data_IF_278476267614
#
_entry.id   IF_278476267614
#
_cell.length_a   1.000
_cell.length_b   1.000
_cell.length_c   1.000
_cell.angle_alpha   90.00
_cell.angle_beta   90.00
_cell.angle_gamma   90.00
#
_symmetry.space_group_name_H-M   'P 1'
#
loop_
_entity.id
_entity.type
_entity.pdbx_description
1 polymer ?
#
# COMPACT_ATOMS: atom_id res chain seq x y z
N UNK A 1 -57.22 11.93 49.62
CA UNK A 1 -56.96 13.59 50.10
C UNK A 1 -56.18 13.77 49.12
N UNK A 2 -57.38 14.89 48.54
CA UNK A 2 -56.65 16.10 47.85
C UNK A 2 -55.61 16.86 47.73
N UNK A 3 -55.80 18.05 46.51
CA UNK A 3 -55.02 18.94 46.03
C UNK A 3 -53.87 18.60 45.53
N UNK A 4 -53.14 19.21 44.24
CA UNK A 4 -53.60 20.69 43.40
C UNK A 4 -53.49 20.52 42.13
N UNK A 5 -53.18 21.37 41.93
CA UNK A 5 -54.19 22.56 40.87
C UNK A 5 -53.25 23.10 39.36
N UNK A 6 -54.28 23.32 38.71
CA UNK A 6 -54.19 24.13 37.59
C UNK A 6 -53.09 24.23 36.99
N UNK A 7 -53.37 24.71 35.24
CA UNK A 7 -53.23 25.73 34.31
C UNK A 7 -53.20 24.13 32.74
N UNK A 8 -53.91 24.87 31.90
CA UNK A 8 -54.81 25.75 31.42
C UNK A 8 -53.73 25.61 30.32
N UNK A 9 -53.74 26.53 28.73
CA UNK A 9 -54.79 25.77 28.28
C UNK A 9 -54.11 25.47 26.23
N UNK A 10 -55.14 24.91 25.84
CA UNK A 10 -54.57 24.66 24.53
C UNK A 10 -54.24 25.52 23.41
N UNK A 11 -53.81 25.35 22.49
CA UNK A 11 -53.74 25.67 20.51
C UNK A 11 -53.82 25.18 19.86
N UNK A 12 -54.86 25.73 18.67
CA UNK A 12 -55.73 24.64 17.47
C UNK A 12 -54.54 24.52 16.43
N UNK A 13 -55.34 23.80 15.40
CA UNK A 13 -54.80 22.74 14.88
C UNK A 13 -55.46 24.09 13.24
N UNK A 14 -54.91 24.39 12.02
CA UNK A 14 -55.66 24.89 10.71
C UNK A 14 -54.46 24.07 9.82
N UNK A 15 -55.54 23.42 9.10
CA UNK A 15 -55.40 22.81 7.55
C UNK A 15 -55.23 23.81 6.80
N UNK A 16 -54.31 23.86 5.53
CA UNK A 16 -55.27 24.01 4.10
C UNK A 16 -53.58 23.72 3.04
N UNK A 17 -53.99 22.87 2.02
CA UNK A 17 -53.48 22.10 0.72
C UNK A 17 -53.12 23.29 -0.18
N UNK A 18 -51.88 22.69 -0.85
CA UNK A 18 -51.63 22.70 -2.52
C UNK A 18 -50.65 23.21 -2.98
N UNK A 19 -50.45 21.78 -3.99
CA UNK A 19 -49.85 22.00 -5.33
C UNK A 19 -48.73 22.65 -6.06
N UNK A 20 -47.75 21.62 -6.44
CA UNK A 20 -46.67 21.67 -7.64
C UNK A 20 -46.68 22.95 -8.17
N UNK A 21 -45.50 23.21 -8.69
CA UNK A 21 -45.10 23.74 -10.07
C UNK A 21 -43.61 23.82 -10.02
N UNK A 22 -43.28 22.70 -11.44
CA UNK A 22 -42.27 22.40 -12.04
C UNK A 22 -41.80 23.44 -13.11
N UNK A 23 -40.27 24.52 -13.14
CA UNK A 23 -39.66 25.30 -14.05
C UNK A 23 -38.53 24.80 -14.47
N UNK A 24 -37.45 25.11 -15.40
CA UNK A 24 -37.91 23.97 -16.36
C UNK A 24 -36.31 23.78 -16.85
N UNK A 25 -36.33 22.46 -17.95
CA UNK A 25 -35.06 21.80 -18.37
C UNK A 25 -35.10 22.85 -19.48
N UNK A 26 -33.56 23.50 -19.60
CA UNK A 26 -33.01 24.03 -21.00
C UNK A 26 -32.43 22.37 -21.85
N UNK A 27 -33.26 22.20 -22.83
CA UNK A 27 -33.02 21.78 -24.15
C UNK A 27 -32.43 22.50 -24.63
N UNK A 28 -31.01 22.01 -25.42
CA UNK A 28 -30.63 22.76 -26.58
C UNK A 28 -29.96 22.06 -27.03
N UNK A 29 -30.73 21.77 -28.90
CA UNK A 29 -30.44 21.06 -29.99
C UNK A 29 -31.01 21.43 -31.08
N UNK A 30 -30.96 21.52 -32.46
CA UNK A 30 -29.74 21.39 -32.67
C UNK A 30 -29.52 22.13 -34.37
N UNK A 31 -28.10 22.19 -34.81
CA UNK A 31 -28.21 22.53 -36.52
C UNK A 31 -26.84 21.33 -36.86
N UNK A 32 -26.92 20.77 -37.58
CA UNK A 32 -26.49 20.02 -38.84
C UNK A 32 -25.87 21.18 -39.72
N UNK A 33 -25.07 21.24 -40.49
CA UNK A 33 -24.68 21.32 -41.58
C UNK A 33 -23.13 20.88 -41.78
N UNK A 34 -22.85 20.44 -43.03
CA UNK A 34 -21.25 19.65 -43.68
C UNK A 34 -20.98 21.36 -44.26
N UNK A 35 -19.65 20.95 -43.94
CA UNK A 35 -18.47 20.34 -45.06
C UNK A 35 -17.09 21.16 -45.18
N UNK A 36 -16.36 20.32 -46.02
CA UNK A 36 -15.18 20.12 -46.58
C UNK A 36 -13.66 21.31 -46.22
N UNK A 37 -12.72 20.28 -46.56
CA UNK A 37 -11.26 20.63 -47.03
C UNK A 37 -10.70 22.29 -46.44
N UNK A 38 -9.16 21.88 -46.30
CA UNK A 38 -8.21 22.72 -46.49
C UNK A 38 -7.24 22.91 -45.01
N UNK A 39 -5.79 22.63 -45.63
CA UNK A 39 -4.90 22.55 -44.89
C UNK A 39 -4.39 24.24 -44.57
N UNK A 40 -3.91 24.74 -43.83
CA UNK A 40 -2.71 25.58 -43.82
C UNK A 40 -2.50 26.04 -42.68
N UNK A 41 -1.26 26.41 -42.43
CA UNK A 41 -0.21 26.59 -40.96
C UNK A 41 -0.47 27.92 -40.98
N UNK A 42 -0.44 28.34 -39.43
CA UNK A 42 -0.35 29.92 -39.10
C UNK A 42 0.20 29.58 -37.60
N UNK A 43 1.58 29.86 -37.66
CA UNK A 43 2.17 30.70 -35.92
C UNK A 43 1.39 31.84 -35.91
N UNK A 44 0.53 31.43 -34.01
CA UNK A 44 0.98 33.09 -34.14
C UNK A 44 0.80 32.51 -32.14
N UNK A 45 2.35 33.16 -32.11
CA UNK A 45 2.31 33.89 -30.69
C UNK A 45 1.40 33.88 -29.38
N UNK A 46 1.70 33.01 -28.63
CA UNK A 46 1.09 32.89 -27.51
C UNK A 46 1.46 34.08 -26.17
N UNK A 47 0.66 35.29 -26.19
CA UNK A 47 0.68 36.48 -25.28
C UNK A 47 0.80 36.31 -23.65
N UNK A 48 1.65 36.94 -23.02
CA UNK A 48 1.60 36.83 -21.76
C UNK A 48 1.11 37.65 -21.08
N UNK A 49 -0.22 37.35 -20.09
CA UNK A 49 -0.90 38.17 -19.68
C UNK A 49 0.14 38.09 -17.95
N UNK A 50 0.38 39.69 -18.30
CA UNK A 50 1.19 39.92 -17.16
C UNK A 50 -0.32 40.97 -16.36
N UNK A 51 -1.04 40.47 -15.50
CA UNK A 51 -1.81 40.94 -14.15
C UNK A 51 -0.97 41.75 -12.96
N UNK A 52 -0.53 43.27 -12.62
CA UNK A 52 0.20 44.24 -11.57
C UNK A 52 -0.84 44.95 -10.73
N UNK A 53 -0.80 44.55 -9.42
CA UNK A 53 -0.77 45.21 -8.83
C UNK A 53 -2.18 46.19 -8.10
N UNK A 54 -2.62 46.09 -7.00
CA UNK A 54 -3.20 47.30 -6.36
C UNK A 54 -2.01 46.52 -4.78
N UNK A 55 -1.81 47.75 -3.95
CA UNK A 55 -0.93 47.99 -3.10
C UNK A 55 -1.61 49.11 -2.07
N UNK A 56 -1.89 48.51 -0.43
CA UNK A 56 -1.38 49.64 0.60
C UNK A 56 -1.33 48.47 1.40
N UNK A 57 0.17 48.44 1.74
CA UNK A 57 0.15 50.02 3.13
C UNK A 57 0.17 50.14 4.39
N UNK A 58 1.11 49.17 5.09
CA UNK A 58 1.61 49.55 6.28
C UNK A 58 2.54 48.57 7.39
N UNK A 59 3.27 49.48 7.59
CA UNK A 59 4.63 48.81 7.91
C UNK A 59 5.22 50.39 9.48
N UNK A 60 6.02 50.07 10.16
CA UNK A 60 6.64 49.63 10.97
C UNK A 60 6.81 49.75 12.44
N UNK A 61 7.89 49.17 13.21
CA UNK A 61 9.50 48.84 13.41
C UNK A 61 9.93 48.27 14.09
N UNK A 62 11.25 47.59 14.47
CA UNK A 62 11.73 46.63 14.60
C UNK A 62 12.79 46.42 15.93
N UNK A 63 13.23 45.07 16.14
CA UNK A 63 14.41 44.79 17.14
C UNK A 63 15.34 43.32 15.87
N UNK A 64 16.22 43.17 15.91
CA UNK A 64 17.75 43.40 15.40
C UNK A 64 18.23 42.03 16.87
N UNK A 65 19.63 42.20 15.73
CA UNK A 65 20.31 41.07 16.63
C UNK A 65 20.78 39.50 16.11
N UNK A 66 21.05 38.56 15.57
CA UNK A 66 22.84 38.92 15.16
C UNK A 66 23.42 38.02 14.24
N UNK A 67 24.61 38.21 13.54
CA UNK A 67 25.88 38.01 12.79
C UNK A 67 26.19 36.25 13.55
N UNK A 68 26.76 35.16 12.54
CA UNK A 68 27.82 35.30 12.06
C UNK A 68 28.06 33.92 11.19
N UNK A 69 28.94 34.14 10.05
CA UNK A 69 29.43 33.11 9.23
C UNK A 69 30.30 31.90 9.65
N UNK A 70 30.09 30.87 9.41
CA UNK A 70 31.47 30.12 8.97
C UNK A 70 31.70 29.25 7.58
N UNK A 71 32.62 29.35 7.04
CA UNK A 71 33.31 28.42 6.30
C UNK A 71 34.18 27.71 6.52
N UNK A 72 33.75 26.45 6.29
CA UNK A 72 35.06 25.09 6.42
C UNK A 72 35.23 24.37 4.83
N UNK A 73 36.40 24.03 4.36
CA UNK A 73 36.43 23.13 3.57
C UNK A 73 36.58 21.80 3.79
N UNK A 74 35.98 21.50 2.29
CA UNK A 74 36.10 19.51 1.83
C UNK A 74 37.55 19.02 2.46
N UNK A 75 37.68 18.13 3.22
CA UNK A 75 38.89 16.96 3.43
C UNK A 75 38.27 15.80 2.73
N UNK A 76 38.69 15.17 1.45
CA UNK A 76 38.42 14.13 1.15
C UNK A 76 39.31 13.03 1.87
N UNK A 77 39.02 11.92 2.58
CA UNK A 77 40.11 11.28 2.94
C UNK A 77 39.58 9.79 2.88
N UNK A 78 40.41 8.53 1.73
CA UNK A 78 40.59 7.74 1.45
C UNK A 78 40.77 6.39 2.45
N UNK A 79 40.37 5.21 2.00
CA UNK A 79 40.60 4.29 3.21
C UNK A 79 41.89 3.59 3.06
N UNK A 80 42.66 3.64 3.57
CA UNK A 80 44.33 3.03 3.31
C UNK A 80 44.14 0.93 3.73
N UNK A 81 44.13 0.22 2.73
CA UNK A 81 44.02 -1.15 3.51
C UNK A 81 45.65 -1.87 3.09
N UNK A 82 46.18 -2.53 3.61
CA UNK A 82 47.14 -3.39 3.65
C UNK A 82 46.67 -4.37 4.39
N UNK A 83 46.99 -5.55 4.24
CA UNK A 83 47.07 -6.94 4.31
C UNK A 83 47.94 -7.97 4.17
N UNK A 84 49.31 -8.34 5.29
CA UNK A 84 50.52 -9.31 4.86
C UNK A 84 50.14 -10.36 5.33
N UNK A 85 50.65 -11.61 4.58
CA UNK A 85 50.69 -12.85 5.54
C UNK A 85 51.68 -13.19 6.27
N UNK A 86 51.65 -13.85 7.16
CA UNK A 86 52.48 -14.45 8.15
C UNK A 86 52.57 -15.65 7.64
N UNK A 87 53.43 -16.43 7.31
CA UNK A 87 53.83 -18.06 6.97
C UNK A 87 54.89 -18.25 8.25
N UNK A 88 54.33 -19.52 8.82
CA UNK A 88 55.75 -20.15 9.75
C UNK A 88 56.21 -21.04 9.67
N UNK A 89 57.67 -21.52 9.06
CA UNK A 89 58.48 -23.03 9.07
C UNK A 89 58.70 -23.69 9.82
N UNK A 90 58.57 -25.01 9.94
CA UNK A 90 58.94 -25.96 10.77
C UNK A 90 60.11 -26.46 10.18
N UNK A 91 60.83 -26.85 11.53
CA UNK A 91 62.23 -27.62 12.05
C UNK A 91 62.00 -28.73 12.57
N UNK A 92 62.59 -29.85 12.41
CA UNK A 92 62.76 -31.32 13.21
C UNK A 92 63.77 -31.22 14.27
N UNK A 93 63.35 -31.95 14.96
CA UNK A 93 64.75 -32.79 16.24
C UNK A 93 63.73 -34.16 17.10
N UNK A 94 64.81 -35.20 16.73
CA UNK A 94 64.10 -36.49 16.98
C UNK A 94 64.50 -36.52 18.50
N UNK A 95 63.88 -37.88 19.14
CA UNK A 95 63.92 -38.08 20.20
C UNK A 95 63.17 -39.55 20.87
N UNK A 96 63.80 -40.77 20.90
CA UNK A 96 63.14 -41.92 21.33
C UNK A 96 62.11 -41.95 22.87
N UNK A 97 61.31 -42.19 22.78
CA UNK A 97 61.13 -43.96 23.92
C UNK A 97 59.80 -44.11 24.16
N UNK A 98 59.41 -45.85 24.26
CA UNK A 98 58.49 -46.73 24.24
C UNK A 98 58.08 -46.49 24.78
N UNK A 99 56.37 -46.98 24.65
CA UNK A 99 55.91 -48.04 25.29
C UNK A 99 54.38 -48.06 25.33
N UNK A 100 53.66 -49.31 25.33
CA UNK A 100 52.71 -49.94 25.59
C UNK A 100 51.08 -49.31 24.54
N UNK A 101 50.78 -50.16 23.98
CA UNK A 101 49.61 -50.71 23.27
C UNK A 101 48.16 -50.37 24.00
N UNK A 102 47.13 -49.70 23.71
CA UNK A 102 46.00 -49.39 24.32
C UNK A 102 44.93 -50.22 22.87
N UNK A 103 44.63 -50.96 22.35
CA UNK A 103 43.73 -51.04 21.50
C UNK A 103 42.99 -50.79 22.16
N UNK A 104 42.06 -49.46 21.10
CA UNK A 104 40.23 -48.91 21.09
C UNK A 104 40.10 -48.82 19.38
N UNK A 105 39.36 -50.02 19.26
CA UNK A 105 39.17 -50.45 18.00
C UNK A 105 37.49 -48.94 17.44
N UNK A 106 38.32 -48.44 17.33
CA UNK A 106 37.02 -47.08 16.43
C UNK A 106 36.62 -48.11 15.26
N UNK A 107 35.13 -48.81 15.60
CA UNK A 107 34.48 -48.89 13.88
C UNK A 107 34.63 -46.89 13.49
N UNK A 108 35.43 -46.81 12.26
CA UNK A 108 34.92 -45.68 11.29
C UNK A 108 33.79 -46.30 10.47
N UNK A 109 32.37 -45.45 11.02
CA UNK A 109 31.64 -45.68 10.29
C UNK A 109 31.71 -44.49 8.88
N UNK A 110 32.29 -44.65 7.73
CA UNK A 110 32.07 -44.28 6.79
C UNK A 110 31.19 -43.45 6.55
N UNK A 111 30.67 -42.28 6.98
CA UNK A 111 29.54 -41.31 6.29
C UNK A 111 29.93 -40.39 5.82
N UNK A 112 29.67 -40.52 4.26
CA UNK A 112 29.62 -39.52 3.48
C UNK A 112 28.77 -38.56 3.79
N UNK A 113 29.52 -37.45 4.38
CA UNK A 113 28.81 -36.02 4.36
C UNK A 113 28.60 -35.51 2.67
N UNK A 114 27.28 -35.61 2.27
CA UNK A 114 26.69 -35.16 1.00
C UNK A 114 26.10 -33.18 1.79
N UNK A 115 27.38 -32.53 1.05
CA UNK A 115 26.87 -31.05 1.68
C UNK A 115 25.56 -30.59 0.91
N UNK A 116 24.95 -30.52 1.57
CA UNK A 116 23.33 -29.74 1.07
C UNK A 116 23.81 -28.37 1.08
N UNK A 117 23.00 -27.73 -0.20
CA UNK A 117 23.79 -26.70 -0.63
C UNK A 117 22.46 -25.77 0.47
N UNK A 118 23.39 -25.39 1.61
CA UNK A 118 22.36 -23.96 2.50
C UNK A 118 21.89 -23.09 1.68
N UNK A 119 22.22 -22.62 0.32
CA UNK A 119 21.99 -21.66 -0.48
C UNK A 119 20.19 -21.78 -1.28
N UNK A 120 19.98 -23.04 -0.93
CA UNK A 120 19.01 -23.07 -1.81
C UNK A 120 17.63 -23.55 -0.58
N UNK A 121 18.04 -24.59 0.47
CA UNK A 121 17.01 -24.02 1.74
C UNK A 121 16.34 -22.89 1.90
N UNK A 122 17.69 -21.44 1.31
CA UNK A 122 17.00 -19.84 2.01
C UNK A 122 16.71 -19.47 1.02
N UNK A 123 16.65 -19.35 0.15
CA UNK A 123 15.99 -18.87 -1.46
C UNK A 123 14.57 -19.63 -1.25
N UNK A 124 14.26 -20.76 -0.58
CA UNK A 124 13.44 -21.71 -0.76
C UNK A 124 11.67 -21.10 0.62
N UNK A 125 12.83 -20.95 1.57
CA UNK A 125 11.93 -19.83 2.71
C UNK A 125 11.72 -18.53 2.53
N UNK A 126 12.72 -18.07 1.65
CA UNK A 126 12.15 -16.47 0.94
C UNK A 126 10.59 -17.03 -0.23
N UNK A 127 10.61 -17.84 -1.15
CA UNK A 127 9.61 -18.45 -1.72
C UNK A 127 8.51 -18.76 -1.21
N UNK A 128 8.11 -18.77 0.09
CA UNK A 128 7.56 -19.48 1.10
C UNK A 128 6.70 -18.34 1.70
N UNK A 129 7.38 -16.79 2.09
CA UNK A 129 7.38 -16.00 3.02
C UNK A 129 5.70 -14.82 1.90
N UNK A 130 4.77 -15.17 2.51
CA UNK A 130 3.50 -13.83 2.22
C UNK A 130 3.78 -12.72 1.78
N UNK A 131 3.65 -11.96 0.45
CA UNK A 131 3.60 -10.93 0.42
C UNK A 131 3.05 -10.02 1.40
N UNK A 132 3.64 -8.73 1.66
CA UNK A 132 3.18 -8.00 2.55
C UNK A 132 2.59 -6.75 1.70
N UNK A 133 1.25 -6.07 1.69
CA UNK A 133 0.91 -5.18 1.35
C UNK A 133 0.39 -4.02 2.13
N UNK A 134 1.38 -2.85 2.27
CA UNK A 134 0.78 -2.09 3.36
C UNK A 134 -0.36 -0.80 2.57
N UNK A 135 -1.71 -0.54 3.48
CA UNK A 135 -2.09 0.24 2.80
C UNK A 135 -2.89 1.30 3.39
N UNK A 136 -2.97 2.89 2.55
CA UNK A 136 -3.55 3.66 3.00
C UNK A 136 -2.11 4.69 3.84
N UNK A 137 -1.26 4.71 3.24
CA UNK A 137 0.10 5.11 3.28
C UNK A 137 -0.39 6.96 2.98
N UNK A 138 -0.06 7.64 4.00
CA UNK A 138 -0.35 8.89 3.73
C UNK A 138 0.51 9.97 3.52
N UNK A 139 2.05 9.81 3.78
CA UNK A 139 3.45 10.62 3.74
C UNK A 139 3.91 9.65 2.84
N UNK A 140 4.79 10.54 2.28
CA UNK A 140 6.14 9.96 2.05
C UNK A 140 7.36 9.24 2.84
N UNK A 141 7.50 9.86 4.70
CA UNK A 141 7.93 9.29 5.35
C UNK A 141 7.08 7.80 5.43
N UNK A 142 5.47 7.93 5.64
CA UNK A 142 4.89 6.27 6.07
C UNK A 142 5.13 5.35 4.58
N UNK A 143 5.90 5.62 3.89
CA UNK A 143 6.22 4.69 2.71
C UNK A 143 7.64 4.36 2.72
N UNK A 144 8.26 4.93 2.93
CA UNK A 144 9.66 4.69 3.22
C UNK A 144 9.77 3.73 4.69
N UNK A 145 9.31 4.06 5.84
CA UNK A 145 9.22 3.08 6.87
C UNK A 145 8.14 1.86 6.11
N UNK A 146 7.23 1.19 5.68
CA UNK A 146 6.62 0.36 5.44
C UNK A 146 7.69 -0.19 4.48
N UNK A 147 7.99 0.39 3.25
CA UNK A 147 9.41 0.00 2.22
C UNK A 147 10.55 -1.04 3.15
N UNK A 148 10.95 -0.35 4.03
CA UNK A 148 11.98 -0.39 4.57
C UNK A 148 12.20 -1.90 5.74
N UNK A 149 10.81 -1.80 6.49
CA UNK A 149 9.84 -3.05 7.04
C UNK A 149 10.08 -4.34 6.54
N UNK A 150 9.72 -3.97 4.99
CA UNK A 150 9.52 -5.20 3.95
C UNK A 150 8.63 -5.45 3.05
N UNK A 151 7.60 -3.93 3.24
CA UNK A 151 6.52 -4.21 2.40
C UNK A 151 6.76 -4.11 1.25
N UNK A 152 5.82 -4.98 0.21
CA UNK A 152 6.49 -4.75 -1.36
C UNK A 152 5.25 -4.65 -1.97
N UNK A 153 3.92 -3.59 -1.18
CA UNK A 153 3.12 -2.94 -1.78
C UNK A 153 2.95 -1.78 -1.21
N UNK A 154 2.58 -0.39 -1.40
CA UNK A 154 2.65 0.67 -1.12
C UNK A 154 1.33 0.68 -1.09
N UNK A 155 0.10 0.73 -0.75
CA UNK A 155 -1.19 1.46 -1.14
C UNK A 155 -1.41 2.96 -1.02
N UNK A 156 -1.86 3.53 -1.81
CA UNK A 156 -2.25 4.90 -1.60
C UNK A 156 -4.09 4.97 -1.85
N UNK A 157 -4.81 5.89 -1.28
CA UNK A 157 -6.08 5.52 -1.07
C UNK A 157 -6.21 6.73 -2.21
N UNK A 158 -7.06 6.99 -2.88
CA UNK A 158 -7.19 7.97 -3.78
C UNK A 158 -8.85 8.32 -4.43
N UNK A 159 -9.38 7.69 -3.65
CA UNK A 159 -10.88 7.85 -3.25
C UNK A 159 -11.11 8.87 -2.40
N UNK A 160 -11.68 10.41 -2.86
CA UNK A 160 -12.08 11.63 -2.07
C UNK A 160 -12.90 11.16 -0.33
N UNK A 161 -13.32 10.21 -0.27
CA UNK A 161 -13.83 9.56 0.64
C UNK A 161 -13.40 9.08 1.92
N UNK A 162 -11.96 8.32 1.87
CA UNK A 162 -11.65 7.97 3.02
C UNK A 162 -10.71 9.00 3.53
N UNK A 163 -10.99 8.84 5.01
CA UNK A 163 -9.99 9.76 5.31
C UNK A 163 -8.46 9.76 5.44
N UNK A 164 -8.62 8.39 4.69
CA UNK A 164 -6.69 8.16 4.60
C UNK A 164 -6.32 8.76 2.86
N UNK A 165 -7.24 9.13 2.08
CA UNK A 165 -7.01 10.08 1.23
C UNK A 165 -6.20 10.53 0.79
N UNK A 166 -5.20 10.19 -0.29
CA UNK A 166 -3.99 11.51 -0.91
C UNK A 166 -4.53 12.62 -1.88
N UNK A 167 -4.12 13.78 -1.57
CA UNK A 167 -4.00 14.45 -2.80
C UNK A 167 -2.99 13.38 -4.08
N UNK A 168 -3.47 14.34 -4.93
CA UNK A 168 -2.20 13.51 -6.45
C UNK A 168 -0.83 13.90 -6.27
N UNK A 169 -1.13 15.48 -5.99
CA UNK A 169 0.66 15.71 -5.31
C UNK A 169 1.33 14.73 -3.76
N UNK A 170 0.59 14.41 -3.55
CA UNK A 170 1.20 13.26 -2.14
C UNK A 170 1.34 12.00 -2.61
N UNK A 171 0.54 11.77 -3.32
CA UNK A 171 0.64 10.38 -4.25
C UNK A 171 1.77 9.95 -4.91
N UNK A 172 2.22 11.10 -6.31
CA UNK A 172 2.84 11.03 -6.74
C UNK A 172 4.68 11.12 -6.19
N UNK A 173 4.71 12.11 -4.68
CA UNK A 173 5.83 11.85 -3.77
C UNK A 173 6.12 10.32 -3.34
N UNK A 174 4.69 9.72 -2.47
CA UNK A 174 4.95 8.50 -1.79
C UNK A 174 5.05 7.26 -2.99
N UNK A 175 4.39 7.56 -4.49
CA UNK A 175 5.42 6.85 -5.07
C UNK A 175 6.44 6.20 -5.79
N UNK A 176 6.96 7.92 -5.86
CA UNK A 176 8.73 8.04 -6.06
C UNK A 176 9.74 7.02 -4.29
N UNK A 177 8.71 7.25 -3.68
CA UNK A 177 9.50 6.75 -2.12
C UNK A 177 9.43 5.72 -2.38
N UNK A 178 8.41 4.95 -2.66
CA UNK A 178 7.90 3.42 -2.73
C UNK A 178 9.02 2.66 -3.71
N UNK A 179 9.23 3.44 -5.05
CA UNK A 179 10.22 2.49 -5.86
C UNK A 179 11.38 2.95 -5.33
N UNK A 180 11.68 3.71 -4.99
CA UNK A 180 13.56 4.07 -4.40
C UNK A 180 13.86 3.31 -3.36
N UNK A 181 12.70 2.42 -2.59
CA UNK A 181 12.99 1.43 -1.65
C UNK A 181 12.62 -0.10 -2.02
N UNK A 182 12.24 -0.09 -3.36
CA UNK A 182 12.14 -0.98 -3.95
C UNK A 182 10.74 -2.13 -3.69
N UNK A 183 9.80 -1.32 -3.40
CA UNK A 183 8.49 -1.39 -3.47
C UNK A 183 7.77 -0.79 -4.29
N UNK A 184 6.70 -1.31 -4.90
CA UNK A 184 5.89 -1.45 -5.64
C UNK A 184 4.40 -0.23 -5.29
N UNK A 185 4.29 0.36 -5.75
CA UNK A 185 3.17 1.85 -5.00
C UNK A 185 1.80 1.40 -6.00
N UNK A 186 1.05 1.32 -5.60
CA UNK A 186 -0.44 0.71 -5.91
C UNK A 186 -1.56 1.82 -5.41
N UNK A 187 -2.52 2.42 -6.53
CA UNK A 187 -3.06 3.53 -6.23
C UNK A 187 -5.04 2.90 -6.24
N UNK A 188 -5.04 2.65 -5.02
CA UNK A 188 -6.68 1.96 -5.15
C UNK A 188 -7.69 3.14 -4.97
N UNK A 189 -8.71 2.64 -5.82
CA UNK A 189 -9.90 3.39 -6.26
C UNK A 189 -11.13 2.80 -6.02
N UNK A 190 -11.93 3.78 -5.41
CA UNK A 190 -13.19 3.44 -5.29
C UNK A 190 -14.49 4.24 -5.62
N UNK A 191 -15.13 2.92 -6.46
CA UNK A 191 -16.36 3.91 -7.40
C UNK A 191 -15.92 4.83 -7.88
N UNK A 192 -14.43 5.28 -8.88
CA UNK A 192 -14.25 6.27 -9.76
C UNK A 192 -14.48 6.11 -10.92
N UNK A 193 -14.35 6.82 -11.71
CA UNK A 193 -14.53 7.00 -13.36
C UNK A 193 -13.07 6.12 -13.92
N UNK A 194 -13.22 5.63 -15.42
CA UNK A 194 -11.90 5.92 -15.88
C UNK A 194 -11.12 7.08 -16.24
N UNK A 195 -11.77 7.89 -16.20
CA UNK A 195 -11.00 8.84 -16.52
C UNK A 195 -9.90 9.98 -15.47
N UNK A 196 -11.05 9.40 -13.77
CA UNK A 196 -10.47 9.84 -12.74
C UNK A 196 -9.12 8.82 -12.42
N UNK A 197 -8.94 7.40 -12.87
CA UNK A 197 -8.15 6.55 -12.64
C UNK A 197 -7.11 6.72 -13.44
N UNK A 198 -7.38 7.11 -14.58
CA UNK A 198 -6.50 7.25 -16.04
C UNK A 198 -5.45 7.93 -15.38
N UNK A 199 -6.18 9.54 -15.18
CA UNK A 199 -5.36 10.69 -14.62
C UNK A 199 -4.21 10.77 -13.84
N UNK A 200 -5.07 9.85 -12.89
CA UNK A 200 -4.44 9.09 -11.28
C UNK A 200 -3.14 8.86 -11.49
N UNK A 201 -3.23 7.68 -11.98
CA UNK A 201 -2.22 6.68 -12.49
C UNK A 201 -1.29 7.10 -13.40
N UNK A 202 -1.19 8.14 -14.62
CA UNK A 202 -0.35 8.11 -14.82
C UNK A 202 0.45 9.59 -14.34
N UNK A 203 -0.79 10.39 -13.50
CA UNK A 203 0.78 11.62 -12.90
C UNK A 203 1.43 11.11 -11.62
N UNK A 204 1.17 9.77 -11.16
CA UNK A 204 1.73 9.67 -10.17
C UNK A 204 2.32 8.46 -10.66
N UNK A 205 2.37 7.79 -11.33
CA UNK A 205 3.23 6.63 -12.24
C UNK A 205 3.17 5.51 -11.24
N UNK A 206 1.86 5.03 -11.56
CA UNK A 206 0.66 3.98 -10.78
C UNK A 206 0.98 3.15 -12.01
N UNK A 207 1.64 1.76 -12.46
CA UNK A 207 0.94 0.75 -12.54
C UNK A 207 -0.09 -0.41 -12.31
N UNK A 208 0.51 -0.26 -11.09
CA UNK A 208 -0.44 -1.45 -10.38
C UNK A 208 -1.61 -0.48 -9.88
N UNK A 209 -3.00 -0.59 -9.58
CA UNK A 209 -4.45 -0.14 -9.40
C UNK A 209 -4.87 -1.13 -8.85
N UNK A 210 -5.93 -0.55 -7.92
CA UNK A 210 -6.49 -1.70 -6.89
C UNK A 210 -8.13 -1.07 -6.95
N UNK A 211 -8.83 -2.04 -7.92
CA UNK A 211 -10.49 -1.70 -8.19
C UNK A 211 -11.42 -2.31 -7.42
N UNK A 212 -11.62 -1.22 -6.75
CA UNK A 212 -12.76 -1.24 -5.15
C UNK A 212 -14.11 -0.79 -5.65
N UNK A 213 -15.28 -1.37 -5.35
CA UNK A 213 -16.12 -1.04 -5.31
C UNK A 213 -16.73 -1.12 -6.52
N UNK A 214 -18.30 -0.75 -7.56
CA UNK A 214 -19.06 -1.75 -8.96
C UNK A 214 -18.62 -0.81 -9.61
N UNK A 215 -18.51 0.32 -9.51
CA UNK A 215 -17.80 0.87 -10.64
C UNK A 215 -16.81 1.23 -10.92
N UNK A 216 -16.00 1.31 -10.34
CA UNK A 216 -14.33 0.97 -10.50
C UNK A 216 -14.12 -0.53 -10.82
N UNK A 217 -15.13 -1.77 -10.63
CA UNK A 217 -14.68 -3.20 -11.19
C UNK A 217 -14.87 -3.56 -12.88
N UNK A 218 -15.97 -2.86 -12.79
CA UNK A 218 -16.82 -2.85 -14.10
C UNK A 218 -15.64 -2.13 -15.27
N UNK A 219 -14.69 -1.19 -15.08
CA UNK A 219 -13.62 -0.74 -15.63
C UNK A 219 -12.66 -1.67 -16.19
N UNK A 220 -12.52 -2.76 -15.68
CA UNK A 220 -11.46 -3.81 -15.79
C UNK A 220 -10.99 -4.12 -17.28
N UNK A 221 -12.40 -4.15 -18.12
CA UNK A 221 -12.27 -4.60 -19.58
C UNK A 221 -11.34 -2.92 -20.49
N UNK A 222 -11.21 -2.26 -20.08
CA UNK A 222 -10.69 -0.82 -20.38
C UNK A 222 -9.37 -0.93 -19.95
N UNK A 223 -9.44 -1.48 -18.57
CA UNK A 223 -7.97 -0.71 -18.10
C UNK A 223 -6.81 -2.08 -17.99
N UNK A 224 -7.20 -3.55 -17.76
CA UNK A 224 -6.25 -4.36 -18.12
C UNK A 224 -5.15 -4.38 -19.06
N UNK A 225 -5.62 -3.90 -20.46
CA UNK A 225 -4.49 -3.66 -21.08
C UNK A 225 -3.44 -3.07 -20.54
N UNK A 226 -3.73 -2.20 -20.34
CA UNK A 226 -2.46 -0.95 -19.75
C UNK A 226 -2.15 -0.87 -18.38
N UNK A 227 -2.98 -1.36 -17.80
CA UNK A 227 -2.54 -1.40 -16.22
C UNK A 227 -2.40 -2.62 -15.69
N UNK A 228 -1.94 -3.06 -14.45
CA UNK A 228 -1.92 -4.05 -13.52
C UNK A 228 -2.87 -4.22 -12.70
N UNK A 229 -3.24 -5.31 -12.23
CA UNK A 229 -4.69 -4.60 -11.61
C UNK A 229 -4.92 -5.91 -10.28
N UNK A 230 -5.10 -4.94 -9.06
CA UNK A 230 -5.71 -5.60 -8.06
C UNK A 230 -7.21 -5.86 -7.75
N UNK A 231 -7.62 -7.14 -7.72
CA UNK A 231 -9.37 -7.10 -8.00
C UNK A 231 -9.83 -6.84 -6.97
N UNK A 232 -10.63 -6.55 -6.63
CA UNK A 232 -11.43 -6.42 -4.73
C UNK A 232 -12.45 -7.61 -4.89
N UNK A 233 -12.41 -8.51 -3.44
CA UNK A 233 -13.34 -9.67 -3.66
C UNK A 233 -13.80 -9.16 -2.46
N UNK A 234 -15.34 -8.71 -2.14
CA UNK A 234 -15.74 -8.34 -0.36
C UNK A 234 -16.58 -10.09 -0.19
N UNK A 235 -15.99 -10.19 0.78
CA UNK A 235 -16.51 -11.23 1.81
C UNK A 235 -17.34 -10.57 2.95
N UNK A 236 -18.82 -11.41 3.45
CA UNK A 236 -19.45 -10.92 3.96
C UNK A 236 -18.77 -11.95 6.18
N UNK A 237 -19.95 -11.29 6.68
CA UNK A 237 -19.17 -11.79 8.37
C UNK A 237 -18.68 -13.48 8.54
N UNK A 238 -19.58 -13.99 7.66
CA UNK A 238 -19.68 -15.80 7.73
C UNK A 238 -18.30 -15.82 6.51
N UNK A 239 -17.68 -15.06 5.84
CA UNK A 239 -16.68 -15.58 5.04
C UNK A 239 -17.16 -15.54 3.57
N UNK A 240 -18.80 -15.66 3.56
CA UNK A 240 -19.52 -15.65 1.70
C UNK A 240 -19.21 -14.46 1.14
N UNK A 241 -18.75 -14.52 -0.14
CA UNK A 241 -17.90 -13.84 -1.62
C UNK A 241 -19.52 -12.88 -1.70
N UNK A 242 -19.88 -11.18 -1.69
CA UNK A 242 -20.91 -10.63 -1.77
C UNK A 242 -20.77 -10.41 -3.32
N UNK A 243 -19.47 -10.55 -4.03
CA UNK A 243 -19.56 -10.02 -5.53
C UNK A 243 -18.48 -11.05 -6.25
N UNK A 244 -18.72 -11.25 -7.38
CA UNK A 244 -17.86 -12.43 -8.00
C UNK A 244 -16.42 -12.38 -8.40
N UNK A 245 -15.52 -12.64 -8.62
CA UNK A 245 -14.67 -12.85 -9.78
C UNK A 245 -14.56 -12.50 -11.19
N UNK A 246 -13.81 -11.35 -11.50
CA UNK A 246 -14.33 -11.36 -13.06
C UNK A 246 -14.34 -12.61 -14.01
N UNK A 247 -14.39 -12.62 -15.52
CA UNK A 247 -14.42 -13.16 -16.06
C UNK A 247 -13.33 -13.84 -16.26
N UNK A 248 -13.10 -15.05 -16.94
CA UNK A 248 -11.94 -15.79 -16.73
C UNK A 248 -10.82 -15.54 -18.25
N UNK A 249 -11.38 -14.53 -19.19
CA UNK A 249 -10.46 -13.94 -19.89
C UNK A 249 -10.00 -12.80 -19.15
N UNK A 250 -10.17 -12.38 -18.25
CA UNK A 250 -9.55 -11.35 -17.32
C UNK A 250 -8.50 -11.88 -16.69
N UNK A 251 -6.97 -12.20 -16.82
CA UNK A 251 -6.43 -12.87 -15.96
C UNK A 251 -5.60 -11.40 -15.07
N UNK A 252 -6.01 -10.98 -14.15
CA UNK A 252 -5.70 -9.79 -13.02
C UNK A 252 -4.45 -10.68 -12.44
N UNK A 253 -3.62 -9.23 -12.03
CA UNK A 253 -2.21 -9.41 -11.18
C UNK A 253 -2.43 -10.15 -9.21
N UNK A 254 -3.35 -9.59 -9.00
CA UNK A 254 -4.05 -10.49 -7.71
C UNK A 254 -5.69 -10.07 -7.75
N UNK A 255 -6.01 -10.83 -6.90
CA UNK A 255 -6.92 -10.87 -6.11
C UNK A 255 -6.92 -10.33 -4.30
N UNK A 256 -7.91 -9.40 -4.12
CA UNK A 256 -7.47 -8.76 -2.32
C UNK A 256 -8.62 -9.09 -2.00
N UNK A 257 -8.85 -10.30 -0.60
CA UNK A 257 -10.29 -10.63 -0.22
C UNK A 257 -10.28 -9.82 0.92
N UNK A 258 -11.35 -8.91 1.22
CA UNK A 258 -11.79 -7.92 2.28
C UNK A 258 -12.65 -7.96 2.64
N UNK A 259 -13.34 -7.78 4.06
CA UNK A 259 -14.49 -7.45 4.77
C UNK A 259 -15.30 -6.57 4.04
N UNK A 260 -16.75 -7.08 3.76
CA UNK A 260 -18.03 -6.39 3.41
C UNK A 260 -17.69 -4.87 4.19
N UNK A 261 -17.14 -4.45 5.06
CA UNK A 261 -17.10 -3.36 6.27
C UNK A 261 -15.65 -2.86 5.81
N UNK A 262 -15.31 -3.06 5.04
CA UNK A 262 -13.77 -2.56 4.46
C UNK A 262 -13.38 -1.28 4.91
N UNK A 263 -11.87 -1.24 5.96
CA UNK A 263 -11.82 -0.25 6.51
C UNK A 263 -12.21 -0.38 7.83
N UNK A 264 -13.32 -0.82 8.26
CA UNK A 264 -13.52 -0.34 9.82
C UNK A 264 -12.78 -1.67 10.77
N UNK A 265 -11.57 -1.97 10.00
CA UNK A 265 -10.84 -2.67 11.02
C UNK A 265 -11.31 -4.34 12.09
N UNK A 266 -12.64 -4.35 11.24
CA UNK A 266 -12.99 -6.20 11.47
C UNK A 266 -12.39 -7.09 10.33
N UNK A 267 -11.99 -8.21 10.34
CA UNK A 267 -12.22 -9.07 9.88
C UNK A 267 -13.76 -9.75 9.63
N UNK A 268 -13.73 -10.95 8.38
CA UNK A 268 -14.50 -11.90 8.35
C UNK A 268 -14.38 -13.56 8.71
N UNK A 269 -15.15 -14.66 9.25
CA UNK A 269 -14.33 -15.61 9.58
C UNK A 269 -13.82 -16.32 8.17
N UNK A 270 -12.40 -16.64 8.90
CA UNK A 270 -11.40 -17.08 8.29
C UNK A 270 -11.93 -18.53 8.12
N UNK A 271 -12.42 -19.51 8.93
CA UNK A 271 -12.50 -20.62 9.30
C UNK A 271 -13.89 -21.16 7.98
N UNK A 272 -14.64 -20.41 7.69
CA UNK A 272 -15.79 -20.74 6.86
C UNK A 272 -15.06 -20.49 5.61
N UNK A 273 -14.50 -19.06 5.14
CA UNK A 273 -14.28 -18.42 4.12
C UNK A 273 -13.39 -19.51 3.25
N UNK A 274 -13.66 -19.59 1.64
CA UNK A 274 -13.17 -20.62 0.73
C UNK A 274 -13.07 -19.93 0.02
N UNK A 275 -11.50 -19.55 -0.79
CA UNK A 275 -11.35 -18.86 -2.27
C UNK A 275 -11.88 -19.49 -3.30
N UNK A 276 -12.64 -18.51 -4.28
CA UNK A 276 -13.18 -19.02 -4.92
C UNK A 276 -11.58 -20.03 -6.11
N UNK A 277 -11.85 -20.73 -7.30
CA UNK A 277 -11.05 -21.07 -7.86
C UNK A 277 -10.27 -20.67 -9.59
N UNK A 278 -10.58 -19.32 -9.35
CA UNK A 278 -10.15 -17.98 -9.75
C UNK A 278 -8.58 -17.68 -9.97
N UNK A 279 -7.89 -18.12 -11.01
CA UNK A 279 -6.92 -17.66 -11.03
C UNK A 279 -6.29 -16.08 -11.24
N UNK A 280 -5.62 -16.15 -10.78
CA UNK A 280 -4.28 -14.48 -11.42
C UNK A 280 -3.25 -14.85 -11.13
N UNK A 281 -2.53 -13.83 -11.80
CA UNK A 281 -0.68 -14.20 -11.56
C UNK A 281 0.04 -14.48 -10.62
N UNK A 282 -0.59 -13.55 -9.40
CA UNK A 282 0.55 -13.53 -7.98
C UNK A 282 -0.62 -14.26 -7.00
N UNK A 283 -1.66 -15.04 -7.66
CA UNK A 283 -2.32 -15.07 -6.26
C UNK A 283 -3.32 -14.53 -5.67
N UNK A 284 -4.08 -14.78 -3.99
CA UNK A 284 -4.70 -13.56 -3.39
C UNK A 284 -3.69 -13.11 -2.40
N UNK A 285 -4.47 -11.53 -1.88
CA UNK A 285 -4.01 -11.04 -0.90
C UNK A 285 -5.09 -10.93 0.22
N UNK A 286 -4.62 -11.33 1.51
CA UNK A 286 -6.24 -11.69 2.20
C UNK A 286 -5.63 -9.63 3.46
N UNK A 287 -7.17 -9.08 2.89
CA UNK A 287 -7.18 -8.11 4.10
C UNK A 287 -8.17 -8.33 5.29
N UNK A 288 -8.71 -7.32 5.40
CA UNK A 288 -9.87 -7.20 6.76
C UNK A 288 -9.08 -7.25 8.41
N UNK A 289 -8.79 -6.49 8.63
CA UNK A 289 -8.52 -5.97 10.28
C UNK A 289 -7.46 -6.67 10.35
N UNK A 290 -6.55 -6.95 9.82
CA UNK A 290 -5.33 -7.72 10.07
C UNK A 290 -4.38 -7.03 10.76
N UNK A 291 -4.12 -7.58 11.89
CA UNK A 291 -2.66 -6.64 12.96
C UNK A 291 -1.84 -7.41 13.09
N UNK A 292 -1.14 -7.37 14.34
CA UNK A 292 0.15 -8.23 14.51
C UNK A 292 -0.07 -9.44 15.53
N UNK A 293 -1.19 -9.57 15.91
CA UNK A 293 -2.07 -10.76 16.95
C UNK A 293 -2.63 -11.63 16.71
N UNK A 294 -3.41 -11.06 15.33
CA UNK A 294 -4.72 -12.08 14.59
C UNK A 294 -3.26 -12.38 13.19
N UNK A 295 -2.98 -12.07 12.60
CA UNK A 295 -2.01 -12.53 11.10
C UNK A 295 -2.09 -13.74 10.91
N UNK A 296 -0.75 -14.38 12.20
CA UNK A 296 -0.54 -15.78 12.09
C UNK A 296 -1.57 -16.51 11.99
N UNK A 297 -2.56 -15.91 12.88
CA UNK A 297 -4.40 -17.34 13.11
C UNK A 297 -4.92 -17.40 11.20
N UNK A 298 -5.00 -16.06 10.69
CA UNK A 298 -5.65 -15.50 9.34
C UNK A 298 -4.69 -16.30 8.25
N UNK A 299 -3.35 -16.10 8.37
CA UNK A 299 -2.92 -17.20 7.39
C UNK A 299 -2.60 -18.44 7.43
N UNK A 300 -2.86 -18.82 8.68
CA UNK A 300 -2.45 -20.16 8.64
C UNK A 300 -3.66 -20.63 8.66
N UNK A 301 -4.65 -20.45 8.55
CA UNK A 301 -6.23 -20.85 8.34
C UNK A 301 -6.58 -20.65 6.39
N UNK A 302 -5.86 -19.36 5.96
CA UNK A 302 -5.91 -19.35 4.75
C UNK A 302 -5.35 -19.98 3.82
N UNK A 303 -4.09 -19.77 4.31
CA UNK A 303 -3.03 -19.69 3.25
C UNK A 303 -3.01 -18.40 2.14
N UNK A 304 -2.79 -18.00 2.17
CA UNK A 304 -2.95 -16.93 1.21
C UNK A 304 -1.85 -16.07 0.90
N UNK A 305 -1.67 -15.69 -0.99
CA UNK A 305 0.20 -15.21 -1.59
C UNK A 305 0.57 -14.25 -0.64
N UNK A 306 -0.44 -13.17 -0.15
CA UNK A 306 -0.01 -11.91 0.52
C UNK A 306 -0.99 -11.83 1.60
N UNK A 307 -0.80 -10.42 2.13
CA UNK A 307 -1.74 -10.21 3.46
C UNK A 307 -1.56 -8.57 3.05
N UNK A 308 -2.93 -7.99 2.94
CA UNK A 308 -3.15 -6.81 2.75
C UNK A 308 -3.02 -5.76 4.51
N UNK A 309 -2.40 -4.75 4.95
CA UNK A 309 -3.29 -4.58 6.40
C UNK A 309 -2.87 -2.84 6.13
N UNK A 310 -4.03 -2.51 7.28
CA UNK A 310 -3.95 -0.89 6.81
C UNK A 310 -4.20 -0.28 8.64
N UNK A 311 -5.33 -0.35 8.49
CA UNK A 311 -5.61 0.30 9.97
C UNK A 311 -5.15 -0.14 11.47
N UNK A 312 -4.83 -1.93 11.68
CA UNK A 312 -4.15 -2.43 12.22
C UNK A 312 -2.69 -2.22 12.50
N UNK A 313 -1.66 -1.61 11.55
CA UNK A 313 -0.21 -0.86 11.92
C UNK A 313 -0.64 0.94 12.41
N UNK A 314 -2.02 1.72 12.03
CA UNK A 314 -1.87 3.31 12.68
C UNK A 314 -1.75 3.18 14.03
N UNK A 315 -1.34 4.74 14.44
CA UNK A 315 -1.44 4.75 15.53
C UNK A 315 -3.36 5.36 15.92
N UNK A 316 -3.49 5.48 17.12
CA UNK A 316 -4.86 5.40 17.29
C UNK A 316 -5.67 6.37 16.50
N UNK A 317 -5.11 7.21 15.92
CA UNK A 317 -5.98 7.95 15.08
C UNK A 317 -5.74 7.75 13.66
N UNK A 318 -6.17 6.71 13.52
CA UNK A 318 -5.91 5.62 12.21
C UNK A 318 -5.37 6.24 10.64
N UNK A 319 -4.50 7.05 10.84
CA UNK A 319 -4.45 8.01 9.65
C UNK A 319 -2.77 7.89 9.23
N UNK A 320 -2.19 7.84 10.67
CA UNK A 320 -0.66 8.22 10.57
C UNK A 320 -0.26 6.36 10.68
N UNK A 321 0.89 5.84 9.67
CA UNK A 321 1.84 4.41 10.46
C UNK A 321 2.46 4.74 11.78
N UNK A 322 2.26 3.70 13.06
CA UNK A 322 3.32 3.55 13.81
C UNK A 322 4.11 2.58 13.59
N UNK A 323 5.55 3.08 13.72
CA UNK A 323 6.55 2.55 13.86
C UNK A 323 6.66 0.99 14.35
N UNK A 324 6.51 1.10 15.25
CA UNK A 324 6.24 -0.63 16.01
C UNK A 324 5.03 -0.64 15.97
N UNK A 325 4.23 -0.67 15.27
CA UNK A 325 2.73 -1.60 14.74
C UNK A 325 3.53 -2.14 13.38
N UNK A 326 4.05 -1.53 12.41
CA UNK A 326 4.78 -1.82 11.45
C UNK A 326 5.61 -3.10 11.94
N UNK A 327 6.40 -2.44 12.62
CA UNK A 327 7.69 -3.73 13.26
C UNK A 327 6.71 -5.20 13.78
N UNK A 328 6.18 -4.99 14.67
CA UNK A 328 5.27 -6.06 15.08
C UNK A 328 4.52 -7.07 13.94
N UNK A 329 3.82 -6.34 13.46
CA UNK A 329 3.10 -6.98 11.93
C UNK A 329 4.08 -7.90 11.24
N UNK A 330 5.04 -7.01 11.04
CA UNK A 330 6.27 -7.72 10.11
C UNK A 330 7.16 -8.81 10.80
N UNK A 331 7.42 -8.77 11.59
CA UNK A 331 7.74 -9.78 12.90
C UNK A 331 6.83 -11.11 12.81
N UNK A 332 5.36 -10.64 12.85
CA UNK A 332 4.19 -11.86 12.86
C UNK A 332 4.58 -12.26 11.50
N UNK A 333 4.48 -11.46 10.80
CA UNK A 333 4.82 -12.57 9.50
C UNK A 333 5.87 -13.21 9.13
N UNK A 334 7.04 -12.69 9.44
CA UNK A 334 8.40 -13.26 8.87
C UNK A 334 8.20 -14.46 10.02
N UNK A 335 7.68 -14.98 10.54
CA UNK A 335 7.73 -16.66 11.91
C UNK A 335 6.70 -17.17 10.92
N UNK A 336 5.77 -16.98 10.06
CA UNK A 336 5.03 -18.00 9.47
C UNK A 336 6.04 -18.84 8.34
N UNK A 337 7.11 -17.95 8.11
CA UNK A 337 7.72 -18.65 6.69
C UNK A 337 9.05 -19.42 7.67
N UNK A 338 9.29 -19.35 8.88
CA UNK A 338 10.08 -20.59 9.49
C UNK A 338 9.79 -21.30 10.29
N UNK A 339 9.04 -21.80 9.25
CA UNK A 339 7.95 -23.26 9.95
C UNK A 339 7.78 -24.29 8.73
#
# INVERSE_FOLDING_TARGET
>A
MVGEGLKGNAQAACSVSAQSRSLPVRQCQPTTDLDLLGSSLHLTSVCFFRCSRHRSSKLPPPLLFGQEGCICEAAMVAPTSTRQPLQIALTPNNGHLRSAAVRMAYFAKKQTMTATPLSSSLEEAKRNEPVVKMCGITSARDAEMAAEAGAKLIGMILWPNSKRSVPLSEAKEISRVAKSYGAEPVGVFVDDDEGTILRASSSCDLELIQLHGDSSRELLPVLWKNNRIIYVLNADEDGKLINAPPSEEYVVDWFLVDSARGGSGKGFNWEKFRMPSAESKNGWLLAGGLHADNVCQAASALNPNGLDVSSGICYPDGLRKDPNRIHSFMSSVKRLSVR
#
